data_IF_254033259840
#
_entry.id   IF_254033259840
#
_cell.length_a   1.000
_cell.length_b   1.000
_cell.length_c   1.000
_cell.angle_alpha   90.00
_cell.angle_beta   90.00
_cell.angle_gamma   90.00
#
_symmetry.space_group_name_H-M   'P 1'
#
loop_
_entity.id
_entity.type
_entity.pdbx_description
1 polymer ?
#
# COMPACT_ATOMS: atom_id res chain seq x y z
N UNK A 1 8.21 -14.65 -0.46
CA UNK A 1 6.99 -15.17 -0.77
C UNK A 1 6.47 -16.94 -0.33
N UNK A 2 5.29 -17.24 0.22
CA UNK A 2 5.44 -18.39 0.18
C UNK A 2 4.39 -18.92 1.14
N UNK A 3 4.02 -17.76 2.27
CA UNK A 3 3.37 -17.72 3.39
C UNK A 3 2.29 -17.42 3.40
N UNK A 4 1.30 -16.98 3.88
CA UNK A 4 -0.21 -16.67 4.03
C UNK A 4 0.44 -15.60 4.51
N UNK A 5 -0.49 -13.91 3.79
CA UNK A 5 0.04 -12.51 4.33
C UNK A 5 -1.58 -11.98 4.54
N UNK A 6 -1.92 -11.72 4.78
CA UNK A 6 -3.74 -11.55 4.83
C UNK A 6 -3.87 -10.21 5.35
N UNK A 7 -5.02 -9.54 5.19
CA UNK A 7 -5.60 -8.16 5.41
C UNK A 7 -4.98 -7.82 6.48
N UNK A 8 -5.37 -8.78 7.73
CA UNK A 8 -5.12 -8.29 9.20
C UNK A 8 -3.27 -7.91 9.13
N UNK A 9 -2.21 -8.21 8.35
CA UNK A 9 -1.05 -8.29 8.58
C UNK A 9 -0.95 -6.31 7.99
N UNK A 10 -1.94 -6.32 7.03
CA UNK A 10 -1.49 -4.55 6.83
C UNK A 10 -2.22 -3.70 7.65
N UNK A 11 -3.55 -4.45 8.27
CA UNK A 11 -3.87 -3.41 9.48
C UNK A 11 -2.97 -3.11 10.75
N UNK A 12 -1.85 -4.01 11.24
CA UNK A 12 -1.05 -4.03 11.99
C UNK A 12 0.05 -3.01 11.41
N UNK A 13 0.23 -3.09 10.54
CA UNK A 13 1.37 -2.29 9.65
C UNK A 13 1.02 -0.63 9.78
N UNK A 14 -0.31 -0.66 9.71
CA UNK A 14 -1.26 0.49 9.96
C UNK A 14 -1.49 1.17 11.20
N UNK A 15 -1.43 0.45 12.07
CA UNK A 15 -1.35 0.86 13.68
C UNK A 15 -0.10 0.86 13.79
N UNK A 16 0.97 0.19 13.70
CA UNK A 16 2.66 0.35 13.57
C UNK A 16 2.49 1.59 13.12
N UNK A 17 2.48 2.12 12.12
CA UNK A 17 2.73 3.54 11.09
C UNK A 17 1.85 4.73 12.03
N UNK A 18 0.74 4.63 12.52
CA UNK A 18 -0.19 5.80 13.65
C UNK A 18 1.15 6.69 14.39
N UNK A 19 1.51 5.58 15.20
CA UNK A 19 2.23 5.75 16.07
C UNK A 19 3.62 5.97 16.46
N UNK A 20 4.25 5.35 15.15
CA UNK A 20 5.98 5.39 14.82
C UNK A 20 6.40 6.86 15.18
N UNK A 21 7.55 6.86 15.74
CA UNK A 21 8.69 8.24 16.56
C UNK A 21 8.93 7.99 15.06
N UNK A 22 9.44 8.45 13.48
CA UNK A 22 10.04 8.39 12.36
C UNK A 22 9.46 7.99 10.76
N UNK A 23 9.83 8.02 10.35
CA UNK A 23 9.40 8.06 8.42
C UNK A 23 9.24 6.51 8.32
N UNK A 24 8.07 6.35 7.55
CA UNK A 24 7.72 5.00 7.42
C UNK A 24 6.76 5.13 5.74
N UNK A 25 7.58 4.29 4.69
CA UNK A 25 7.28 4.26 3.10
C UNK A 25 6.26 2.66 2.87
N UNK A 26 5.11 2.81 2.62
CA UNK A 26 4.55 1.38 2.22
C UNK A 26 4.27 1.78 0.66
N UNK A 27 3.95 0.95 -0.10
CA UNK A 27 4.01 0.64 -1.72
C UNK A 27 3.35 -0.55 -1.63
N UNK A 28 1.99 -0.19 -2.07
CA UNK A 28 0.78 -1.51 -1.99
C UNK A 28 -0.25 -1.34 -3.16
N UNK A 29 -0.73 -1.88 -3.60
CA UNK A 29 -1.94 -2.08 -5.12
C UNK A 29 -2.98 -0.90 -4.40
N UNK A 30 -3.77 -0.45 -5.42
CA UNK A 30 -4.93 0.16 -4.92
C UNK A 30 -6.26 -0.51 -5.04
N UNK A 31 -6.45 -1.05 -4.03
CA UNK A 31 -7.77 -1.41 -4.04
C UNK A 31 -8.67 -1.01 -3.02
N UNK A 32 -9.76 -0.83 -2.49
CA UNK A 32 -10.95 -0.97 -1.80
C UNK A 32 -10.39 -0.81 -0.33
N UNK A 33 -9.90 -2.51 -0.16
CA UNK A 33 -9.29 -2.54 1.36
C UNK A 33 -8.17 -1.97 1.61
N UNK A 34 -7.12 -1.90 0.55
CA UNK A 34 -6.44 -1.24 1.40
C UNK A 34 -6.34 0.49 1.45
N UNK A 35 -7.02 1.30 1.10
CA UNK A 35 -7.60 2.33 1.38
C UNK A 35 -8.39 2.95 2.78
N UNK A 36 -9.10 1.36 3.17
CA UNK A 36 -9.61 1.28 4.11
C UNK A 36 -8.75 1.46 5.30
N UNK A 37 -7.78 0.42 5.10
CA UNK A 37 -6.31 0.19 5.91
C UNK A 37 -5.89 1.33 6.03
N UNK A 38 -5.76 2.16 5.33
CA UNK A 38 -4.52 2.89 4.98
C UNK A 38 -5.35 4.70 5.29
N UNK A 39 -6.38 4.31 5.79
CA UNK A 39 -7.06 5.65 6.00
C UNK A 39 -6.76 6.24 6.99
N UNK A 40 -6.49 7.70 6.97
CA UNK A 40 -6.05 8.56 7.70
C UNK A 40 -4.48 8.89 7.54
N UNK A 41 -3.86 8.27 6.62
CA UNK A 41 -2.39 8.37 6.14
C UNK A 41 -2.54 9.35 4.83
N UNK A 42 -1.32 9.83 4.50
CA UNK A 42 -1.15 11.19 3.54
C UNK A 42 -1.12 9.71 2.04
N UNK A 43 -2.05 9.94 0.89
CA UNK A 43 -2.07 9.03 0.29
C UNK A 43 -1.72 9.69 -1.07
N UNK A 44 -0.73 8.91 -2.14
CA UNK A 44 0.00 9.24 -3.01
C UNK A 44 -0.72 8.30 -4.08
N UNK A 45 -1.55 8.49 -5.44
CA UNK A 45 -1.91 7.03 -5.87
C UNK A 45 -1.22 7.36 -7.30
N UNK A 46 -0.57 6.64 -7.74
CA UNK A 46 0.52 6.32 -8.97
C UNK A 46 0.34 5.37 -10.01
N UNK A 47 -0.28 5.70 -11.02
CA UNK A 47 -0.62 4.65 -11.92
C UNK A 47 0.15 3.98 -12.58
N UNK A 48 0.41 2.44 -12.36
CA UNK A 48 0.90 1.28 -13.24
C UNK A 48 0.83 0.38 -14.01
N UNK A 49 1.60 0.04 -14.91
CA UNK A 49 1.04 -0.92 -15.81
C UNK A 49 2.32 -2.23 -15.84
N UNK A 50 1.90 -3.20 -15.41
CA UNK A 50 2.28 -4.33 -14.81
C UNK A 50 2.16 -5.37 -16.41
N UNK A 51 3.27 -5.63 -17.26
CA UNK A 51 3.19 -6.78 -18.42
C UNK A 51 3.52 -8.11 -17.85
N UNK A 52 2.32 -8.66 -16.85
CA UNK A 52 2.69 -9.90 -16.52
C UNK A 52 2.54 -11.28 -17.08
N UNK A 53 1.78 -10.87 -18.57
CA UNK A 53 1.63 -11.73 -19.49
C UNK A 53 2.13 -10.91 -20.92
N UNK A 54 3.10 -11.67 -21.77
CA UNK A 54 4.02 -10.80 -22.77
C UNK A 54 2.93 -10.15 -23.51
N UNK A 55 1.89 -10.30 -24.00
CA UNK A 55 0.98 -9.50 -24.93
C UNK A 55 -0.22 -8.57 -24.30
N UNK A 56 -0.27 -8.98 -23.11
CA UNK A 56 -1.68 -7.95 -22.71
C UNK A 56 -1.29 -7.07 -21.18
N UNK A 57 -1.04 -6.32 -21.59
CA UNK A 57 -0.81 -4.72 -20.44
C UNK A 57 -2.02 -4.95 -19.40
N UNK A 58 -2.06 -4.54 -18.07
CA UNK A 58 -3.03 -4.69 -17.39
C UNK A 58 -3.07 -3.53 -16.89
N UNK A 59 -3.83 -2.25 -16.58
CA UNK A 59 -3.72 -1.21 -16.10
C UNK A 59 -4.15 -1.47 -14.65
N UNK A 60 -3.15 -0.75 -13.88
CA UNK A 60 -3.24 -0.72 -12.37
C UNK A 60 -2.51 0.25 -11.71
N UNK A 61 -3.18 0.36 -10.05
CA UNK A 61 -2.65 1.82 -9.38
C UNK A 61 -1.64 1.35 -8.43
N UNK A 62 -1.04 2.09 -7.70
CA UNK A 62 -0.04 1.86 -6.49
C UNK A 62 -0.18 3.22 -5.82
N UNK A 63 -0.65 2.49 -4.18
CA UNK A 63 -0.33 3.86 -3.46
C UNK A 63 0.61 3.88 -2.85
N UNK A 64 1.61 5.18 -2.65
CA UNK A 64 2.46 5.52 -1.65
C UNK A 64 1.88 5.71 -0.59
N UNK A 65 2.07 5.40 0.68
CA UNK A 65 1.67 5.77 1.52
C UNK A 65 3.07 6.37 2.60
N UNK A 66 2.88 7.31 3.35
CA UNK A 66 3.92 8.12 3.63
C UNK A 66 3.38 8.78 5.07
N UNK A 67 4.36 8.11 5.86
CA UNK A 67 3.99 8.11 7.38
C UNK A 67 5.38 8.82 8.03
N UNK A 68 5.33 10.17 8.25
CA UNK A 68 6.21 10.71 8.91
C UNK A 68 6.46 12.35 8.61
N UNK A 69 6.66 13.11 8.81
CA UNK A 69 7.41 14.23 9.90
C UNK A 69 6.34 15.86 10.01
N UNK A 70 6.17 15.14 11.56
CA UNK A 70 5.16 16.73 12.37
C UNK A 70 6.21 17.35 12.76
#
# INVERSE_FOLDING_TARGET
YGVEFGLAQYEQLAKIGRDLAGMMLISVNDIPEMREVCQGFELDSIPICYTLNKNKPTPRSEFIITCGLR
#
